data_IF_086953043409
#
_entry.id   IF_086953043409
#
_cell.length_a   1.000
_cell.length_b   1.000
_cell.length_c   1.000
_cell.angle_alpha   90.00
_cell.angle_beta   90.00
_cell.angle_gamma   90.00
#
_symmetry.space_group_name_H-M   'P 1'
#
loop_
_entity.id
_entity.type
_entity.pdbx_description
1 polymer ?
#
# COMPACT_ATOMS: atom_id res chain seq x y z
N UNK A 1 -6.89 -2.07 -25.24
CA UNK A 1 -6.34 -2.53 -24.02
C UNK A 1 -5.44 -1.34 -23.28
N UNK A 2 -5.59 -0.48 -22.49
CA UNK A 2 -4.55 0.25 -21.98
C UNK A 2 -4.05 0.11 -20.91
N UNK A 3 -2.69 -0.44 -20.87
CA UNK A 3 -1.79 -0.52 -19.64
C UNK A 3 -2.34 0.89 -18.71
N UNK A 4 -2.86 0.93 -17.68
CA UNK A 4 -2.77 2.09 -17.11
C UNK A 4 -1.74 2.36 -16.28
N UNK A 5 -0.58 3.23 -16.89
CA UNK A 5 0.77 3.85 -16.83
C UNK A 5 0.31 4.68 -15.53
N UNK A 6 0.33 4.58 -14.38
CA UNK A 6 0.56 5.12 -13.04
C UNK A 6 0.46 4.19 -12.19
N UNK A 7 0.85 5.18 -10.70
CA UNK A 7 0.80 4.93 -9.54
C UNK A 7 0.05 5.75 -8.47
N UNK A 8 -0.49 4.91 -7.21
CA UNK A 8 -1.09 6.01 -6.63
C UNK A 8 -0.43 5.94 -4.63
N UNK A 9 -0.47 7.04 -3.89
CA UNK A 9 -0.16 6.77 -2.87
C UNK A 9 -1.97 7.00 -2.01
N UNK A 10 -1.95 7.13 -0.69
CA UNK A 10 -2.75 7.38 0.27
C UNK A 10 -2.23 7.68 1.48
N UNK A 11 -2.63 8.05 2.53
CA UNK A 11 -1.99 8.45 3.99
C UNK A 11 -1.48 7.10 4.35
N UNK A 12 -2.18 6.22 4.69
CA UNK A 12 -1.35 4.88 4.72
C UNK A 12 -0.21 4.63 4.30
N UNK A 13 0.11 4.76 3.18
CA UNK A 13 1.78 4.39 2.30
C UNK A 13 2.34 5.82 2.48
N UNK A 14 2.15 6.71 2.41
CA UNK A 14 3.02 8.01 2.99
C UNK A 14 3.46 8.48 3.86
N UNK A 15 2.67 7.76 5.38
CA UNK A 15 3.09 7.48 6.62
C UNK A 15 3.99 6.46 6.72
N UNK A 16 3.62 4.89 5.96
CA UNK A 16 4.32 3.76 5.78
C UNK A 16 6.18 4.12 5.54
N UNK A 17 6.01 5.13 4.29
CA UNK A 17 6.73 5.62 3.51
C UNK A 17 7.94 6.42 4.22
N UNK A 18 7.64 7.29 5.23
CA UNK A 18 8.40 8.28 6.21
C UNK A 18 8.86 7.11 7.51
N UNK A 19 8.13 6.29 8.03
CA UNK A 19 8.44 5.81 9.21
C UNK A 19 9.65 4.27 8.97
N UNK A 20 8.91 3.57 7.70
CA UNK A 20 10.06 2.68 6.83
C UNK A 20 11.65 3.24 6.86
N UNK A 21 11.77 4.45 5.63
CA UNK A 21 12.75 5.42 6.11
C UNK A 21 13.46 5.64 6.90
N UNK A 22 12.90 6.06 7.36
CA UNK A 22 13.47 6.70 9.29
C UNK A 22 14.01 5.12 10.56
N UNK A 23 13.39 4.21 10.20
CA UNK A 23 13.42 3.16 11.32
C UNK A 23 14.88 1.86 10.71
N UNK A 24 16.35 2.38 11.87
CA UNK A 24 17.35 1.37 11.24
C UNK A 24 17.17 0.00 11.27
N UNK A 25 16.24 -0.50 11.66
CA UNK A 25 16.35 -1.84 11.45
C UNK A 25 15.48 -2.31 9.74
N UNK A 26 15.34 -1.22 9.24
CA UNK A 26 14.66 -1.34 7.96
C UNK A 26 15.39 -0.67 6.70
N UNK A 27 16.20 0.06 6.82
CA UNK A 27 16.71 0.52 6.00
C UNK A 27 18.31 0.86 6.29
N UNK A 28 19.82 0.68 5.29
CA UNK A 28 20.88 0.68 5.47
C UNK A 28 21.34 1.91 5.86
N UNK A 29 20.80 3.25 5.50
CA UNK A 29 20.58 4.80 6.11
C UNK A 29 19.84 5.24 6.50
N UNK A 30 19.34 5.37 7.88
CA UNK A 30 17.85 6.11 8.01
C UNK A 30 18.25 7.68 7.12
N UNK A 31 17.03 7.90 6.88
CA UNK A 31 16.75 9.49 6.52
C UNK A 31 16.08 10.21 8.02
N UNK A 32 16.26 11.49 8.21
CA UNK A 32 15.42 12.13 9.05
C UNK A 32 13.66 12.03 7.99
N UNK A 33 12.95 12.41 9.42
CA UNK A 33 11.08 12.25 8.76
C UNK A 33 11.35 13.62 8.12
N UNK A 34 12.45 14.67 7.77
CA UNK A 34 12.15 15.99 7.11
C UNK A 34 12.42 15.57 5.67
N UNK A 35 13.84 14.99 5.93
CA UNK A 35 13.94 14.51 4.45
C UNK A 35 13.47 13.50 4.06
N UNK A 36 12.53 12.34 4.17
CA UNK A 36 11.94 10.90 3.77
C UNK A 36 10.52 11.91 3.26
N UNK A 37 10.25 13.10 4.15
CA UNK A 37 8.81 13.84 3.30
C UNK A 37 9.57 14.33 1.89
N UNK A 38 10.35 15.60 1.83
CA UNK A 38 11.08 15.96 0.82
C UNK A 38 11.27 14.91 -0.53
N UNK A 39 12.00 13.33 -0.02
CA UNK A 39 11.69 12.55 -1.16
C UNK A 39 10.47 11.97 -1.36
N UNK A 40 9.60 12.27 -0.24
CA UNK A 40 8.13 11.59 -0.90
C UNK A 40 7.55 12.65 -1.75
N UNK A 41 7.60 13.79 -1.48
CA UNK A 41 7.19 14.55 -2.69
C UNK A 41 8.02 15.10 -3.83
N UNK A 42 8.99 14.48 -3.57
CA UNK A 42 10.00 14.93 -5.08
C UNK A 42 9.72 13.15 -5.67
N UNK A 43 8.97 12.09 -5.21
CA UNK A 43 8.29 11.09 -6.20
C UNK A 43 7.14 11.16 -6.62
N UNK A 44 6.03 11.93 -5.88
CA UNK A 44 4.71 12.19 -6.36
C UNK A 44 5.08 12.90 -7.46
N UNK A 45 5.74 14.17 -7.78
CA UNK A 45 6.11 14.86 -9.09
C UNK A 45 6.63 14.40 -9.94
N UNK A 46 7.01 13.23 -9.81
CA UNK A 46 7.37 12.36 -11.06
C UNK A 46 6.28 12.00 -11.66
N UNK A 47 5.87 11.90 -12.99
CA UNK A 47 4.26 11.88 -13.64
C UNK A 47 4.08 10.17 -13.38
N UNK A 48 2.20 10.57 -13.92
CA UNK A 48 1.70 9.64 -13.42
C UNK A 48 1.55 8.80 -12.10
N UNK A 49 1.82 9.97 -11.28
CA UNK A 49 1.21 9.88 -10.07
C UNK A 49 -0.28 10.13 -9.41
N UNK A 50 -0.81 9.34 -8.46
CA UNK A 50 -2.22 10.47 -7.82
C UNK A 50 -2.31 9.95 -6.43
N UNK A 51 -2.90 10.87 -6.39
CA UNK A 51 -3.18 10.62 -4.52
C UNK A 51 -4.78 10.15 -4.37
N UNK A 52 -4.37 8.94 -3.73
CA UNK A 52 -5.73 8.42 -3.31
C UNK A 52 -6.72 8.11 -1.59
N UNK A 53 -7.61 9.41 -1.37
CA UNK A 53 -7.97 9.73 -0.05
C UNK A 53 -8.48 8.20 0.18
N UNK A 54 -8.51 8.06 2.11
CA UNK A 54 -9.21 6.78 2.67
C UNK A 54 -9.56 7.62 3.42
N UNK A 55 -11.50 7.40 2.69
CA UNK A 55 -12.42 8.16 3.47
C UNK A 55 -13.69 7.01 4.16
N UNK A 56 -13.01 5.91 4.00
CA UNK A 56 -14.11 4.62 4.10
C UNK A 56 -13.50 4.40 5.81
N UNK A 57 -14.65 4.00 6.31
CA UNK A 57 -14.12 2.65 7.49
C UNK A 57 -13.60 1.70 7.78
N UNK A 58 -13.18 1.37 8.43
CA UNK A 58 -12.83 -0.31 8.76
C UNK A 58 -13.76 -1.21 8.59
N UNK A 59 -14.74 -0.82 9.18
CA UNK A 59 -16.24 -1.47 9.12
C UNK A 59 -16.64 -1.78 7.45
N UNK A 60 -16.15 -1.16 6.56
CA UNK A 60 -16.05 -1.01 5.04
C UNK A 60 -14.94 -2.18 4.67
N UNK A 61 -14.24 -2.82 5.08
CA UNK A 61 -13.39 -3.41 4.18
C UNK A 61 -14.42 -4.29 3.63
N UNK A 62 -14.28 -5.14 2.69
CA UNK A 62 -14.94 -5.98 1.81
C UNK A 62 -15.09 -7.43 2.28
N UNK A 63 -15.90 -8.12 3.03
CA UNK A 63 -16.16 -9.19 4.26
C UNK A 63 -14.81 -10.36 3.22
N UNK A 64 -15.08 -10.60 2.13
CA UNK A 64 -13.71 -11.31 1.54
C UNK A 64 -12.77 -11.17 2.14
N UNK A 65 -12.00 -10.23 2.20
CA UNK A 65 -10.85 -9.78 2.70
C UNK A 65 -10.75 -10.00 4.30
N UNK A 66 -12.31 -9.68 4.93
CA UNK A 66 -12.35 -9.30 6.41
C UNK A 66 -12.38 -10.71 7.53
N UNK A 67 -12.93 -11.76 6.49
CA UNK A 67 -13.05 -13.21 6.97
C UNK A 67 -11.45 -13.66 7.08
N UNK A 68 -10.61 -12.92 6.19
CA UNK A 68 -9.02 -13.62 6.02
C UNK A 68 -8.24 -13.06 7.28
N UNK A 69 -8.57 -11.77 8.23
CA UNK A 69 -7.77 -11.30 8.65
C UNK A 69 -7.37 -12.23 10.24
N UNK A 70 -6.19 -12.64 10.06
CA UNK A 70 -6.13 -13.46 11.37
C UNK A 70 -4.77 -12.75 12.12
N UNK A 71 -4.79 -11.83 12.66
CA UNK A 71 -4.21 -11.08 13.34
C UNK A 71 -4.11 -9.33 13.21
N UNK A 72 -4.01 -8.62 14.02
CA UNK A 72 -4.12 -6.94 13.99
C UNK A 72 -3.33 -6.91 13.42
N UNK A 73 -1.45 -7.34 12.82
CA UNK A 73 -0.97 -6.66 12.07
C UNK A 73 -1.37 -6.51 10.69
N UNK A 74 -1.99 -7.82 10.28
CA UNK A 74 -3.01 -7.42 8.73
C UNK A 74 -3.82 -6.34 8.63
N UNK A 75 -4.15 -5.11 9.39
CA UNK A 75 -5.33 -4.21 9.15
C UNK A 75 -4.92 -3.38 8.54
N UNK A 76 -3.58 -2.87 8.57
CA UNK A 76 -3.01 -1.91 7.49
C UNK A 76 -3.43 -2.35 6.13
N UNK A 77 -2.93 -3.88 5.71
CA UNK A 77 -2.33 -4.44 4.56
C UNK A 77 -4.16 -4.66 4.18
N UNK A 78 -5.07 -5.12 5.08
CA UNK A 78 -6.27 -5.17 4.78
C UNK A 78 -6.88 -3.85 4.24
N UNK A 79 -6.47 -2.73 5.19
CA UNK A 79 -7.24 -1.33 4.38
C UNK A 79 -6.75 -0.90 3.25
N UNK A 80 -5.23 -1.32 2.87
CA UNK A 80 -4.78 -0.70 1.49
C UNK A 80 -5.23 -1.37 0.58
N UNK A 81 -5.30 -3.11 0.59
CA UNK A 81 -6.42 -3.73 -0.67
C UNK A 81 -7.66 -3.55 -0.39
N UNK A 82 -7.83 -2.90 0.53
CA UNK A 82 -9.57 -2.75 0.34
C UNK A 82 -9.24 -1.56 -0.88
N UNK A 83 -8.49 -0.31 -0.29
CA UNK A 83 -8.74 0.99 -1.23
C UNK A 83 -8.35 0.09 -2.77
N UNK A 84 -7.10 -0.59 -2.85
CA UNK A 84 -7.00 -0.73 -4.44
C UNK A 84 -8.26 -1.09 -4.67
N UNK A 85 -8.70 -2.16 -4.72
CA UNK A 85 -9.85 -2.84 -5.12
C UNK A 85 -11.00 -1.48 -5.33
N UNK A 86 -11.31 -0.76 -4.36
CA UNK A 86 -12.15 0.35 -4.61
C UNK A 86 -11.50 1.17 -5.79
N UNK A 87 -10.44 1.27 -6.05
CA UNK A 87 -10.10 2.05 -7.27
C UNK A 87 -9.93 0.95 -8.68
N UNK A 88 -10.48 0.31 -8.63
CA UNK A 88 -10.09 -0.66 -9.63
C UNK A 88 -8.57 -0.72 -10.30
N UNK A 89 -7.93 -0.84 -9.06
CA UNK A 89 -6.18 -0.89 -8.91
C UNK A 89 -5.29 -1.85 -8.59
N UNK A 90 -4.18 -1.91 -8.04
CA UNK A 90 -3.41 -3.34 -7.84
C UNK A 90 -2.47 -2.92 -6.36
N UNK A 91 -2.69 -3.29 -5.63
CA UNK A 91 -1.57 -2.98 -3.83
C UNK A 91 -0.42 -3.72 -3.99
N UNK A 92 0.17 -2.61 -4.89
CA UNK A 92 2.35 -2.76 -5.01
C UNK A 92 2.38 -3.27 -3.29
N UNK A 93 3.25 -4.12 -3.47
CA UNK A 93 3.71 -4.85 -2.22
C UNK A 93 5.08 -5.31 -2.38
N UNK A 94 6.12 -5.66 -1.40
CA UNK A 94 7.44 -5.86 -1.41
C UNK A 94 6.88 -7.18 -0.05
N UNK A 95 5.73 -7.13 0.79
CA UNK A 95 5.52 -8.92 1.74
C UNK A 95 4.94 -9.67 0.70
N UNK A 96 5.37 -10.87 0.55
CA UNK A 96 4.53 -11.86 -0.01
C UNK A 96 3.34 -12.82 1.05
N UNK A 97 3.58 -12.51 2.54
CA UNK A 97 2.94 -12.70 2.86
C UNK A 97 1.32 -11.96 3.12
N UNK A 98 0.79 -10.76 2.26
CA UNK A 98 -0.26 -9.79 1.89
C UNK A 98 -1.12 -11.15 0.88
N UNK A 99 -0.77 -11.89 0.26
CA UNK A 99 -1.55 -13.11 -0.49
C UNK A 99 -2.46 -13.61 0.54
N UNK A 100 -2.16 -13.74 1.91
CA UNK A 100 -2.89 -14.71 2.27
C UNK A 100 -4.64 -13.46 2.78
N UNK A 101 -4.66 -12.67 2.81
CA UNK A 101 -6.25 -11.73 2.36
C UNK A 101 -6.43 -12.22 1.52
N UNK A 102 -5.95 -12.74 0.41
CA UNK A 102 -6.99 -13.07 -0.85
C UNK A 102 -7.09 -14.56 -0.71
N UNK A 103 -8.77 -14.55 -1.33
CA UNK A 103 -8.93 -15.85 -2.15
C UNK A 103 -8.15 -16.69 -2.56
N UNK A 104 -7.76 -18.21 -2.88
CA UNK A 104 -6.88 -18.55 -3.66
C UNK A 104 -7.15 -18.47 -5.20
N UNK A 105 -8.27 -17.85 -5.29
CA UNK A 105 -8.94 -17.76 -7.39
C UNK A 105 -8.43 -16.49 -7.56
N UNK A 106 -8.12 -15.55 -6.31
CA UNK A 106 -7.83 -14.05 -6.91
C UNK A 106 -6.65 -13.04 -6.53
N UNK A 107 -5.97 -13.77 -7.75
CA UNK A 107 -4.22 -12.71 -7.34
C UNK A 107 -4.60 -11.30 -7.93
N UNK A 108 -5.17 -10.89 -8.60
CA UNK A 108 -5.15 -9.62 -9.65
C UNK A 108 -5.07 -8.21 -8.69
N UNK A 109 -5.54 -8.03 -7.63
CA UNK A 109 -5.77 -7.39 -6.59
C UNK A 109 -4.23 -6.83 -6.30
N UNK A 110 -3.48 -7.98 -6.43
CA UNK A 110 -2.21 -7.66 -5.30
C UNK A 110 -0.99 -8.01 -6.71
N UNK A 111 0.31 -6.53 -6.43
CA UNK A 111 1.32 -7.17 -7.38
C UNK A 111 2.56 -6.67 -6.41
N UNK A 112 3.04 -8.46 -6.29
CA UNK A 112 4.60 -8.14 -5.82
C UNK A 112 5.69 -7.75 -6.14
N UNK A 113 6.85 -6.93 -5.96
CA UNK A 113 7.43 -6.24 -6.50
C UNK A 113 8.59 -7.16 -5.57
N UNK A 114 9.51 -7.93 -7.22
CA UNK A 114 10.45 -8.49 -6.84
C UNK A 114 11.60 -7.59 -6.38
N UNK A 115 12.21 -8.10 -4.93
CA UNK A 115 13.09 -7.45 -4.62
C UNK A 115 14.77 -8.63 -4.27
#
# INVERSE_FOLDING_TARGET
MSRTTGWATCPLTEAGFVRVSCNPSAVKQEATPLDAIALLRALMRRGSHAFWSHDRSITSIPEEIRLRIQGYRQITDAMLLALAMQHGGRLATLDTGLKSLLPADRQQPVYVIPV
#
